data_IF_868456463957
#
_entry.id   IF_868456463957
#
_cell.length_a   1.000
_cell.length_b   1.000
_cell.length_c   1.000
_cell.angle_alpha   90.00
_cell.angle_beta   90.00
_cell.angle_gamma   90.00
#
_symmetry.space_group_name_H-M   'P 1'
#
loop_
_entity.id
_entity.type
_entity.pdbx_description
1 polymer ?
#
# COMPACT_ATOMS: atom_id res chain seq x y z
N UNK A 1 62.51 1.41 27.78
CA UNK A 1 62.67 0.73 25.93
C UNK A 1 62.54 1.87 25.35
N UNK A 2 63.47 2.26 24.55
CA UNK A 2 63.52 2.63 22.79
C UNK A 2 63.25 2.05 21.86
N UNK A 3 62.11 3.10 21.36
CA UNK A 3 62.73 3.42 19.81
C UNK A 3 61.28 4.43 19.10
N UNK A 4 61.65 5.45 19.06
CA UNK A 4 62.40 5.67 17.26
C UNK A 4 61.41 5.22 16.25
N UNK A 5 61.01 5.75 15.34
CA UNK A 5 61.42 6.42 14.29
C UNK A 5 61.21 7.76 13.50
N UNK A 6 61.32 8.45 13.07
CA UNK A 6 60.99 9.91 11.90
C UNK A 6 60.69 9.10 10.65
N UNK A 7 59.88 9.59 9.73
CA UNK A 7 60.01 9.38 8.71
C UNK A 7 58.82 10.55 7.77
N UNK A 8 58.53 11.72 6.39
CA UNK A 8 59.05 11.75 6.03
C UNK A 8 58.52 12.62 4.78
N UNK A 9 58.72 13.44 4.68
CA UNK A 9 57.92 14.67 3.53
C UNK A 9 58.35 13.78 2.08
N UNK A 10 57.52 13.55 1.46
CA UNK A 10 57.59 13.23 -0.56
C UNK A 10 57.04 14.25 -1.18
N UNK A 11 57.30 15.10 -1.42
CA UNK A 11 56.71 16.22 -2.32
C UNK A 11 56.93 15.35 -4.15
N UNK A 12 56.05 14.53 -4.38
CA UNK A 12 56.03 14.01 -6.25
C UNK A 12 55.72 14.95 -7.25
N UNK A 13 56.07 15.40 -8.02
CA UNK A 13 56.12 16.22 -9.07
C UNK A 13 54.74 15.93 -10.08
N UNK A 14 54.49 17.36 -10.44
CA UNK A 14 53.48 17.50 -11.27
C UNK A 14 53.30 16.48 -12.90
N UNK A 15 52.33 16.11 -12.86
CA UNK A 15 51.95 15.32 -14.22
C UNK A 15 50.52 16.17 -15.02
N UNK A 16 50.47 16.86 -15.89
CA UNK A 16 50.29 17.36 -17.35
C UNK A 16 49.17 16.53 -17.87
N UNK A 17 48.39 16.36 -17.61
CA UNK A 17 46.96 15.64 -18.34
C UNK A 17 45.41 15.98 -18.91
N UNK A 18 45.52 17.06 -19.60
CA UNK A 18 44.14 17.61 -20.43
C UNK A 18 43.43 16.81 -20.75
N UNK A 19 42.06 17.14 -20.16
CA UNK A 19 40.54 15.95 -21.26
C UNK A 19 40.08 16.92 -20.92
N UNK A 20 39.71 17.95 -21.67
CA UNK A 20 38.13 18.68 -21.87
C UNK A 20 37.27 17.57 -22.73
N UNK A 21 36.16 17.45 -21.65
CA UNK A 21 34.95 16.99 -22.48
C UNK A 21 34.06 17.87 -22.57
N UNK A 22 33.80 18.37 -24.04
CA UNK A 22 32.77 19.02 -24.43
C UNK A 22 31.46 18.38 -24.78
N UNK A 23 30.36 18.12 -24.30
CA UNK A 23 29.30 17.72 -24.32
C UNK A 23 28.52 18.01 -25.49
N UNK A 24 28.15 17.89 -26.09
CA UNK A 24 27.42 18.02 -27.94
C UNK A 24 26.09 18.95 -27.39
N UNK A 25 25.88 20.18 -28.63
CA UNK A 25 24.58 20.84 -28.68
C UNK A 25 24.54 19.92 -29.99
N UNK A 26 23.62 19.28 -30.57
CA UNK A 26 21.92 19.26 -31.24
C UNK A 26 21.31 18.26 -31.15
N UNK A 27 19.98 19.03 -31.07
CA UNK A 27 19.01 18.38 -32.30
C UNK A 27 17.71 17.18 -31.17
N UNK A 28 16.36 17.85 -30.63
CA UNK A 28 15.32 16.90 -30.15
C UNK A 28 14.42 18.11 -29.72
N UNK A 29 13.84 18.22 -30.40
CA UNK A 29 12.64 19.70 -30.08
C UNK A 29 11.30 19.18 -29.00
N UNK A 30 11.38 20.22 -28.18
CA UNK A 30 9.76 20.70 -27.27
C UNK A 30 8.88 19.69 -25.72
N UNK A 31 9.03 20.25 -24.89
CA UNK A 31 7.97 20.72 -24.06
C UNK A 31 8.24 21.16 -22.94
N UNK A 32 8.43 22.59 -23.18
CA UNK A 32 8.02 23.66 -22.18
C UNK A 32 7.53 23.38 -20.64
N UNK A 33 8.86 24.33 -19.95
CA UNK A 33 8.43 24.77 -18.61
C UNK A 33 9.76 25.78 -18.37
N UNK A 34 9.44 27.28 -18.82
CA UNK A 34 10.84 28.26 -19.32
C UNK A 34 11.04 28.88 -17.60
N UNK A 35 12.18 28.64 -17.03
CA UNK A 35 13.01 29.38 -16.00
C UNK A 35 14.20 29.46 -16.31
N UNK A 36 15.08 30.08 -17.30
CA UNK A 36 16.28 30.08 -17.47
C UNK A 36 17.38 30.34 -16.26
N UNK A 37 18.03 29.48 -16.10
CA UNK A 37 18.76 29.67 -14.74
C UNK A 37 19.66 31.06 -15.37
N UNK A 38 19.58 31.87 -14.04
CA UNK A 38 20.26 33.02 -14.60
C UNK A 38 21.92 33.35 -14.03
N UNK A 39 23.08 33.01 -14.77
CA UNK A 39 24.47 32.98 -14.18
C UNK A 39 24.81 34.41 -13.71
N UNK A 40 24.25 35.25 -13.59
CA UNK A 40 24.74 37.16 -13.77
C UNK A 40 25.02 37.53 -12.67
N UNK A 41 25.17 37.55 -11.47
CA UNK A 41 25.10 38.47 -10.16
C UNK A 41 26.17 38.09 -9.21
N UNK A 42 27.45 38.09 -9.70
CA UNK A 42 28.50 38.09 -8.71
C UNK A 42 29.23 39.21 -8.28
N UNK A 43 29.23 39.82 -6.83
CA UNK A 43 29.45 40.78 -6.60
C UNK A 43 31.09 40.27 -6.15
N UNK A 44 31.70 41.58 -5.93
CA UNK A 44 33.31 41.28 -5.48
C UNK A 44 33.45 41.33 -4.28
N UNK A 45 32.07 40.15 -3.20
CA UNK A 45 32.29 39.37 -2.24
C UNK A 45 31.97 38.05 -2.18
N UNK A 46 31.47 37.10 -3.72
CA UNK A 46 31.44 36.44 -4.04
C UNK A 46 30.23 36.26 -5.05
N UNK A 47 29.95 35.12 -5.40
CA UNK A 47 28.81 34.41 -6.24
C UNK A 47 28.07 33.62 -5.94
N UNK A 48 26.84 33.23 -4.97
CA UNK A 48 25.86 32.26 -4.45
C UNK A 48 24.96 31.71 -5.62
N UNK A 49 24.27 30.51 -5.51
CA UNK A 49 23.79 30.10 -6.30
C UNK A 49 22.68 29.12 -5.45
N UNK A 50 21.63 28.97 -5.43
CA UNK A 50 20.39 27.75 -4.91
C UNK A 50 20.57 26.72 -6.09
N UNK A 51 20.28 26.00 -5.16
CA UNK A 51 20.11 24.74 -6.45
C UNK A 51 18.49 23.95 -5.53
N UNK A 52 17.52 24.06 -6.19
CA UNK A 52 16.47 23.06 -5.86
C UNK A 52 16.27 21.95 -5.65
N UNK A 53 16.27 21.09 -4.75
CA UNK A 53 16.22 19.40 -4.77
C UNK A 53 14.71 19.53 -4.61
N UNK A 54 13.87 18.48 -5.57
CA UNK A 54 12.70 17.75 -5.53
C UNK A 54 12.27 16.53 -5.24
N UNK A 55 11.99 15.63 -4.34
CA UNK A 55 11.61 14.38 -4.59
C UNK A 55 10.15 14.35 -4.28
N UNK A 56 9.37 13.52 -5.23
CA UNK A 56 7.90 13.02 -5.64
C UNK A 56 7.71 11.66 -5.49
N UNK A 57 6.62 12.06 -4.31
CA UNK A 57 6.24 10.17 -3.75
C UNK A 57 5.19 9.46 -4.31
N UNK A 58 4.52 8.87 -5.25
CA UNK A 58 3.69 8.04 -5.64
C UNK A 58 2.81 7.36 -4.50
N UNK A 59 1.16 7.67 -4.50
CA UNK A 59 0.65 7.52 -3.56
C UNK A 59 1.05 5.75 -4.11
N UNK A 60 0.84 4.89 -2.71
CA UNK A 60 0.82 3.35 -2.84
C UNK A 60 0.04 2.62 -1.71
N UNK A 61 -0.92 1.69 -2.53
CA UNK A 61 -2.12 0.63 -1.93
C UNK A 61 -2.31 -0.34 -1.71
N UNK A 62 -1.60 -1.79 -1.01
CA UNK A 62 -1.76 -3.39 -1.23
C UNK A 62 -2.87 -3.73 -0.11
N UNK A 63 -3.46 -4.61 -0.70
CA UNK A 63 -4.42 -5.84 0.45
C UNK A 63 -3.02 -6.87 0.05
N UNK A 64 -3.10 -7.26 1.70
CA UNK A 64 -2.14 -8.58 1.87
C UNK A 64 -2.95 -9.82 2.57
N UNK A 65 -2.63 -10.67 2.45
CA UNK A 65 -2.97 -12.12 3.20
C UNK A 65 -5.13 -11.79 2.66
N UNK A 66 -5.80 -12.69 3.80
CA UNK A 66 -6.91 -13.04 3.59
C UNK A 66 -6.61 -14.39 2.79
N UNK A 67 -7.58 -15.53 3.50
CA UNK A 67 -7.68 -16.94 3.40
C UNK A 67 -9.36 -17.01 2.88
N UNK A 68 -9.72 -17.82 2.64
CA UNK A 68 -10.85 -18.60 1.96
C UNK A 68 -11.63 -18.73 3.86
N UNK A 69 -12.46 -18.62 3.87
CA UNK A 69 -12.99 -18.90 5.26
C UNK A 69 -14.52 -20.14 4.79
N UNK A 70 -14.07 -21.20 5.69
CA UNK A 70 -14.80 -22.40 5.27
C UNK A 70 -15.79 -22.55 6.38
N UNK A 71 -16.93 -22.47 6.40
CA UNK A 71 -18.07 -22.31 7.38
C UNK A 71 -18.48 -23.94 7.72
N UNK A 72 -18.77 -23.87 8.78
CA UNK A 72 -18.99 -24.83 9.44
C UNK A 72 -20.52 -25.30 9.47
N UNK A 73 -21.31 -26.28 8.94
CA UNK A 73 -22.13 -27.12 8.90
C UNK A 73 -22.39 -27.19 10.33
N UNK A 74 -22.23 -27.64 11.60
CA UNK A 74 -22.34 -27.46 12.67
C UNK A 74 -22.46 -26.09 12.99
N UNK A 75 -22.31 -25.03 12.32
CA UNK A 75 -22.48 -23.50 13.20
C UNK A 75 -21.27 -23.07 13.28
N UNK A 76 -21.05 -21.89 13.94
CA UNK A 76 -20.50 -21.38 15.02
C UNK A 76 -19.39 -20.37 13.97
N UNK A 77 -18.05 -19.85 14.27
CA UNK A 77 -17.34 -18.53 13.82
C UNK A 77 -16.16 -18.90 13.48
N UNK A 78 -16.08 -18.49 12.17
CA UNK A 78 -14.62 -19.09 11.45
C UNK A 78 -14.08 -17.28 11.04
N UNK A 79 -12.74 -17.20 11.00
CA UNK A 79 -12.39 -16.46 10.88
C UNK A 79 -10.94 -15.97 9.73
N UNK A 80 -10.78 -15.02 8.99
CA UNK A 80 -9.22 -14.67 8.35
C UNK A 80 -9.01 -13.55 8.63
N UNK A 81 -7.73 -13.12 8.42
CA UNK A 81 -6.87 -11.97 8.58
C UNK A 81 -6.73 -11.40 7.12
N UNK A 82 -6.60 -9.94 6.79
CA UNK A 82 -5.45 -9.33 5.75
C UNK A 82 -4.83 -8.13 6.61
N UNK A 83 -4.01 -7.60 5.87
CA UNK A 83 -3.99 -6.15 6.11
C UNK A 83 -3.82 -5.11 4.84
N UNK A 84 -4.09 -4.10 4.97
CA UNK A 84 -4.56 -2.82 4.21
C UNK A 84 -2.77 -2.02 4.09
N UNK A 85 -1.83 -2.15 3.68
CA UNK A 85 -0.80 -1.96 3.91
C UNK A 85 -0.89 -0.45 2.71
N UNK A 86 -0.87 0.89 3.04
CA UNK A 86 -0.61 2.34 2.63
C UNK A 86 0.71 3.36 2.67
N UNK A 87 0.79 4.21 1.86
CA UNK A 87 1.10 5.79 1.99
C UNK A 87 0.41 6.63 2.26
N UNK A 88 -0.81 6.27 2.15
CA UNK A 88 -1.90 7.48 1.93
C UNK A 88 -2.78 7.10 3.00
N UNK A 89 -3.80 8.22 3.63
CA UNK A 89 -4.92 8.22 3.96
C UNK A 89 -6.13 7.73 2.75
N UNK A 90 -6.93 6.53 3.49
CA UNK A 90 -7.74 5.75 2.27
C UNK A 90 -9.20 5.51 2.72
N UNK A 91 -10.30 5.12 2.07
CA UNK A 91 -11.53 5.05 2.57
C UNK A 91 -11.17 3.57 1.96
N UNK A 92 -11.76 2.85 2.77
CA UNK A 92 -12.10 1.04 3.13
C UNK A 92 -13.54 1.00 2.35
N UNK A 93 -14.38 0.10 1.30
CA UNK A 93 -15.24 -0.43 1.20
C UNK A 93 -15.49 -2.05 1.41
N UNK A 94 -16.20 -2.01 2.55
CA UNK A 94 -16.43 -3.50 2.95
C UNK A 94 -18.17 -4.21 2.19
N UNK A 95 -18.09 -4.75 1.45
CA UNK A 95 -19.16 -5.38 0.87
C UNK A 95 -19.27 -6.55 0.71
N UNK A 96 -20.32 -7.82 0.36
CA UNK A 96 -20.88 -9.14 -0.14
C UNK A 96 -20.94 -9.23 -1.78
N UNK A 97 -20.89 -10.04 -1.89
CA UNK A 97 -22.08 -10.09 -3.41
C UNK A 97 -23.32 -10.54 -3.38
N UNK A 98 -23.77 -10.55 -2.20
CA UNK A 98 -24.88 -11.83 -2.11
C UNK A 98 -26.10 -10.10 -1.61
N UNK A 99 -25.24 -9.59 -0.56
CA UNK A 99 -25.92 -8.77 0.43
C UNK A 99 -25.67 -6.81 0.06
N UNK A 100 -24.51 -6.73 -0.60
CA UNK A 100 -24.09 -5.36 -0.82
C UNK A 100 -23.28 -5.18 0.66
N UNK A 101 -23.80 -4.22 1.22
CA UNK A 101 -23.00 -3.74 2.35
C UNK A 101 -24.05 -3.83 3.89
N UNK A 102 -24.54 -4.95 3.85
CA UNK A 102 -24.91 -5.62 4.99
C UNK A 102 -24.26 -6.70 5.44
N UNK A 103 -23.94 -6.42 6.73
CA UNK A 103 -23.09 -7.70 7.92
C UNK A 103 -24.09 -8.62 8.20
N UNK A 104 -25.66 -8.30 8.15
CA UNK A 104 -26.55 -9.61 7.69
C UNK A 104 -26.15 -10.20 6.81
N UNK A 105 -25.93 -11.23 5.95
CA UNK A 105 -25.83 -12.11 4.08
C UNK A 105 -25.73 -13.28 4.61
N UNK A 106 -25.97 -13.83 3.58
CA UNK A 106 -25.90 -15.21 3.44
C UNK A 106 -24.86 -16.22 2.55
N UNK A 107 -24.56 -17.41 2.77
CA UNK A 107 -24.00 -17.98 1.25
C UNK A 107 -25.03 -18.81 0.44
N UNK A 108 -25.11 -18.46 -0.53
CA UNK A 108 -26.60 -19.11 -1.37
C UNK A 108 -25.70 -20.47 -1.94
N UNK A 109 -26.56 -21.51 -1.94
CA UNK A 109 -26.71 -22.84 -3.20
C UNK A 109 -25.64 -22.72 -4.47
N UNK A 110 -24.68 -23.17 -4.79
CA UNK A 110 -24.43 -22.81 -6.61
C UNK A 110 -25.38 -23.39 -7.59
N UNK A 111 -26.09 -24.23 -7.23
CA UNK A 111 -27.27 -24.39 -8.47
C UNK A 111 -28.39 -23.39 -8.01
N UNK A 112 -28.81 -23.37 -7.11
CA UNK A 112 -29.74 -22.21 -7.00
C UNK A 112 -29.92 -21.56 -5.58
N UNK A 113 -30.10 -20.01 -6.28
CA UNK A 113 -30.08 -18.57 -5.26
C UNK A 113 -31.35 -18.93 -3.99
N UNK A 114 -32.00 -19.26 -4.42
CA UNK A 114 -33.25 -19.32 -3.61
C UNK A 114 -33.26 -20.27 -2.04
N UNK A 115 -31.95 -21.21 -2.09
CA UNK A 115 -31.24 -22.13 -1.37
C UNK A 115 -30.20 -21.53 -0.83
N UNK A 116 -30.38 -20.95 0.64
CA UNK A 116 -29.94 -20.18 1.53
C UNK A 116 -29.01 -20.45 2.58
N UNK A 117 -27.59 -20.29 3.23
CA UNK A 117 -27.91 -20.37 4.85
C UNK A 117 -27.19 -19.05 5.33
N UNK A 118 -28.25 -18.64 6.16
CA UNK A 118 -27.90 -17.25 6.64
C UNK A 118 -26.48 -16.88 7.48
N UNK A 119 -26.16 -16.00 7.28
CA UNK A 119 -24.38 -15.37 7.86
C UNK A 119 -24.20 -14.02 8.55
N UNK A 120 -24.04 -13.92 9.32
CA UNK A 120 -23.06 -12.59 9.67
C UNK A 120 -21.80 -12.70 9.77
N UNK A 121 -21.47 -11.36 9.19
CA UNK A 121 -19.83 -11.21 9.16
C UNK A 121 -19.86 -9.84 10.34
N UNK A 122 -18.67 -9.60 10.94
CA UNK A 122 -17.95 -8.68 11.63
C UNK A 122 -16.33 -8.76 11.22
N UNK A 123 -16.02 -7.33 10.81
CA UNK A 123 -15.36 -6.53 10.45
C UNK A 123 -14.33 -6.04 11.69
N UNK A 124 -13.09 -6.53 11.64
CA UNK A 124 -12.44 -5.72 13.36
C UNK A 124 -10.86 -4.91 12.82
N UNK A 125 -10.68 -3.86 12.87
CA UNK A 125 -9.36 -3.23 13.10
C UNK A 125 -8.52 -3.77 14.37
N UNK A 126 -7.38 -4.27 14.01
CA UNK A 126 -6.52 -4.25 15.45
C UNK A 126 -6.14 -3.48 16.27
N UNK A 127 -6.39 -3.06 17.19
CA UNK A 127 -6.17 -1.37 18.03
C UNK A 127 -7.37 -0.33 17.85
N UNK A 128 -8.36 -0.84 16.99
CA UNK A 128 -9.17 -0.27 16.75
C UNK A 128 -10.50 -0.54 17.53
N UNK A 129 -11.49 -0.56 16.07
CA UNK A 129 -12.25 -1.59 16.42
C UNK A 129 -13.67 -2.36 15.01
N UNK A 130 -14.79 -2.10 15.17
CA UNK A 130 -15.49 -2.65 14.21
C UNK A 130 -15.69 -1.78 13.26
N UNK A 131 -15.13 -2.17 12.21
CA UNK A 131 -15.59 -1.58 10.30
C UNK A 131 -16.76 -1.72 10.15
N UNK A 132 -17.53 -0.83 9.97
CA UNK A 132 -18.94 -0.97 8.79
C UNK A 132 -18.78 -1.33 8.10
N UNK A 133 -20.04 -1.86 7.40
CA UNK A 133 -19.93 -2.31 6.06
C UNK A 133 -20.48 -1.21 5.30
N UNK A 134 -19.83 -1.34 3.86
CA UNK A 134 -19.57 0.12 3.13
C UNK A 134 -18.97 0.91 3.30
N UNK A 135 -18.43 2.10 3.28
CA UNK A 135 -17.59 3.24 3.03
C UNK A 135 -16.94 3.45 4.83
N UNK A 136 -15.68 3.51 5.01
CA UNK A 136 -14.88 3.62 6.03
C UNK A 136 -13.48 4.28 5.99
N UNK A 137 -13.47 5.23 6.63
CA UNK A 137 -12.48 6.47 6.70
C UNK A 137 -11.29 5.95 7.18
N UNK A 138 -9.88 6.11 7.06
CA UNK A 138 -8.40 5.35 7.85
C UNK A 138 -7.56 6.15 7.56
N UNK A 139 -6.75 6.30 8.49
CA UNK A 139 -5.53 7.39 7.95
C UNK A 139 -5.06 6.51 7.12
N UNK A 140 -4.53 5.20 7.12
CA UNK A 140 -3.81 4.41 6.88
C UNK A 140 -1.70 4.88 6.90
N UNK A 141 -1.35 4.87 6.18
CA UNK A 141 0.25 5.21 6.85
C UNK A 141 0.92 4.59 7.24
N UNK A 142 0.62 3.31 7.11
CA UNK A 142 0.91 2.03 7.82
C UNK A 142 0.78 0.69 7.31
N UNK A 143 0.53 -0.34 8.24
CA UNK A 143 0.15 -1.61 7.69
C UNK A 143 -1.14 -1.85 8.99
N UNK A 144 -2.38 -1.50 8.02
CA UNK A 144 -3.75 -1.55 8.93
C UNK A 144 -4.08 -3.37 8.55
N UNK A 145 -3.88 -3.73 10.44
CA UNK A 145 -4.89 -5.56 10.01
C UNK A 145 -6.39 -5.70 10.43
N UNK A 146 -6.70 -6.27 9.69
CA UNK A 146 -8.30 -6.70 10.30
C UNK A 146 -8.48 -8.26 9.86
N UNK A 147 -9.53 -8.47 11.26
CA UNK A 147 -9.69 -9.40 11.15
C UNK A 147 -11.23 -9.07 11.20
N UNK A 148 -11.65 -10.57 10.11
CA UNK A 148 -13.34 -10.88 9.46
C UNK A 148 -13.22 -12.04 9.99
N UNK A 149 -14.49 -11.89 10.81
CA UNK A 149 -15.02 -13.28 11.62
C UNK A 149 -16.75 -13.02 10.46
N UNK A 150 -17.02 -14.85 10.42
CA UNK A 150 -17.92 -14.81 9.73
C UNK A 150 -19.00 -16.32 10.41
N UNK A 151 -20.38 -16.51 11.22
CA UNK A 151 -20.94 -16.85 11.94
C UNK A 151 -22.28 -17.34 10.97
N UNK A 152 -22.15 -18.63 11.67
CA UNK A 152 -23.66 -19.39 10.81
C UNK A 152 -24.28 -20.36 11.66
N UNK A 153 -25.66 -20.05 11.86
CA UNK A 153 -26.09 -21.35 12.90
C UNK A 153 -25.69 -22.78 12.20
N UNK A 154 -26.42 -24.08 13.30
CA UNK A 154 -26.62 -25.05 12.54
C UNK A 154 -27.32 -25.57 11.41
N UNK A 155 -26.73 -25.93 10.46
CA UNK A 155 -27.91 -26.21 9.21
C UNK A 155 -28.35 -27.47 9.76
N UNK A 156 -30.17 -27.89 9.74
CA UNK A 156 -30.65 -28.66 10.05
C UNK A 156 -30.28 -30.32 8.64
N UNK A 157 -30.71 -30.99 8.93
CA UNK A 157 -30.74 -32.60 8.20
C UNK A 157 -31.28 -32.10 6.56
N UNK A 158 -32.11 -31.45 6.61
CA UNK A 158 -33.01 -31.22 5.67
C UNK A 158 -32.29 -29.94 4.88
N UNK A 159 -31.33 -29.70 4.89
CA UNK A 159 -31.13 -28.36 4.33
C UNK A 159 -30.06 -28.95 3.17
N UNK A 160 -30.18 -28.08 1.87
CA UNK A 160 -30.17 -29.46 0.81
C UNK A 160 -28.45 -29.28 0.62
N UNK A 161 -28.17 -30.64 0.37
CA UNK A 161 -27.24 -30.70 0.05
C UNK A 161 -26.22 -30.33 -1.17
N UNK A 162 -24.49 -29.44 -0.61
CA UNK A 162 -24.08 -28.68 -1.92
C UNK A 162 -23.43 -28.26 -1.58
N UNK A 163 -22.80 -26.95 -2.56
CA UNK A 163 -21.88 -25.85 -2.15
C UNK A 163 -22.16 -24.74 -1.71
N UNK A 164 -21.91 -24.16 -1.27
CA UNK A 164 -22.80 -22.66 -0.72
C UNK A 164 -21.55 -21.45 -0.58
N UNK A 165 -21.81 -20.56 -1.36
CA UNK A 165 -20.81 -19.34 -1.74
C UNK A 165 -21.71 -17.87 -1.32
N UNK A 166 -20.94 -16.79 -0.96
CA UNK A 166 -20.39 -15.95 -0.74
C UNK A 166 -19.43 -15.16 -1.14
N UNK A 167 -19.05 -13.99 -1.38
CA UNK A 167 -17.77 -13.50 -1.40
C UNK A 167 -17.53 -12.29 -0.81
N UNK A 168 -17.07 -12.13 0.43
CA UNK A 168 -16.50 -11.09 0.96
C UNK A 168 -15.43 -10.41 0.65
N UNK A 169 -16.15 -8.83 0.03
CA UNK A 169 -15.36 -7.89 -1.02
C UNK A 169 -14.60 -7.01 -0.17
N UNK A 170 -13.34 -6.82 -0.24
CA UNK A 170 -12.29 -5.43 0.35
C UNK A 170 -12.24 -4.49 -1.33
N UNK A 171 -12.62 -3.21 -1.09
CA UNK A 171 -12.31 -2.15 -2.39
C UNK A 171 -11.59 -1.33 -1.12
N UNK A 172 -10.51 -0.48 -1.87
CA UNK A 172 -10.04 0.51 -0.79
C UNK A 172 -9.37 1.64 -1.98
N UNK A 173 -9.81 3.02 -2.17
CA UNK A 173 -9.88 3.72 -2.41
C UNK A 173 -8.94 5.07 -2.17
N UNK A 174 -7.98 5.93 -2.60
CA UNK A 174 -7.54 7.31 -1.94
C UNK A 174 -7.22 9.08 -2.98
#
# INVERSE_FOLDING_TARGET
MNKLVQTSLMAVALGLGSTAVFADDEGGEAARGGGGYNWGNCTSLGCEKDIPIKLEIPKKCEVLGGSAITLNKNGGTQSSTYTVRSNTHYTLNIQTANTGTSASTYVKHEDDGSVRVPTTIVTNKTGGGVIPFGNSNHNGLADDVYSVSVTNAAVSAFQRAGTYNDTYKIKVYY
#
